data_IF_277424864530
#
_entry.id   IF_277424864530
#
_cell.length_a   1.000
_cell.length_b   1.000
_cell.length_c   1.000
_cell.angle_alpha   90.00
_cell.angle_beta   90.00
_cell.angle_gamma   90.00
#
_symmetry.space_group_name_H-M   'P 1'
#
loop_
_entity.id
_entity.type
_entity.pdbx_description
1 polymer ?
#
# COMPACT_ATOMS: atom_id res chain seq x y z
N UNK A 1 -34.75 -8.91 1.19
CA UNK A 1 -33.36 -9.45 0.75
C UNK A 1 -32.79 -7.73 0.16
N UNK A 2 -32.15 -7.16 1.17
CA UNK A 2 -31.37 -5.84 0.91
C UNK A 2 -30.11 -6.05 0.54
N UNK A 3 -30.03 -5.63 -0.65
CA UNK A 3 -28.79 -5.52 -1.24
C UNK A 3 -28.15 -4.42 -0.83
N UNK A 4 -27.27 -5.05 0.61
CA UNK A 4 -26.11 -3.75 1.21
C UNK A 4 -25.46 -3.62 0.21
N UNK A 5 -25.58 -2.52 -1.35
CA UNK A 5 -24.14 -1.89 -2.23
C UNK A 5 -23.61 -1.17 -0.64
N UNK A 6 -22.78 -1.95 -0.12
CA UNK A 6 -21.70 -1.33 0.44
C UNK A 6 -20.78 -0.50 -0.77
N UNK A 7 -20.97 0.44 -0.68
CA UNK A 7 -20.02 1.40 -1.53
C UNK A 7 -18.84 1.04 -0.39
N UNK A 8 -18.11 0.45 -0.97
CA UNK A 8 -16.34 0.42 -0.36
C UNK A 8 -16.11 1.64 0.16
N UNK A 9 -16.24 2.19 0.97
CA UNK A 9 -16.00 3.43 1.57
C UNK A 9 -14.51 3.73 1.50
N UNK A 10 -13.96 4.64 0.39
CA UNK A 10 -12.68 4.31 0.22
C UNK A 10 -11.81 4.40 1.32
N UNK A 11 -10.40 3.42 0.97
CA UNK A 11 -9.67 3.22 2.37
C UNK A 11 -8.87 5.15 2.67
N UNK A 12 -9.45 6.18 4.14
CA UNK A 12 -9.31 7.15 4.35
C UNK A 12 -7.56 7.30 5.16
N UNK A 13 -7.00 8.05 4.16
CA UNK A 13 -5.38 7.93 3.93
C UNK A 13 -5.14 8.36 5.93
N UNK A 14 -5.62 9.67 5.90
CA UNK A 14 -5.57 10.48 6.82
C UNK A 14 -6.34 10.39 8.20
N UNK A 15 -6.63 8.67 8.22
CA UNK A 15 -6.90 7.98 9.13
C UNK A 15 -6.38 6.97 9.81
N UNK A 16 -4.94 6.71 9.23
CA UNK A 16 -4.43 5.35 9.32
C UNK A 16 -3.07 5.90 10.57
N UNK A 17 -2.99 4.68 11.23
CA UNK A 17 -1.65 5.02 12.26
C UNK A 17 -0.39 5.13 12.19
N UNK A 18 0.00 6.35 11.97
CA UNK A 18 1.14 6.81 11.98
C UNK A 18 2.55 5.93 11.96
N UNK A 19 2.08 4.87 13.64
CA UNK A 19 3.09 3.90 13.32
C UNK A 19 3.43 2.36 13.15
N UNK A 20 2.03 2.24 13.10
CA UNK A 20 1.54 0.83 13.09
C UNK A 20 0.66 0.73 12.18
N UNK A 21 0.02 1.22 10.42
CA UNK A 21 -1.29 1.11 10.07
C UNK A 21 -1.33 -0.58 9.39
N UNK A 22 -0.53 -1.33 9.31
CA UNK A 22 -0.79 -2.26 8.70
C UNK A 22 -1.56 -3.72 9.47
N UNK A 23 -2.71 -4.24 9.14
CA UNK A 23 -3.41 -4.66 9.66
C UNK A 23 -2.27 -6.23 8.62
N UNK A 24 -1.59 -7.51 9.14
CA UNK A 24 -1.05 -8.49 8.52
C UNK A 24 -1.95 -9.51 8.32
N UNK A 25 -2.53 -9.86 7.21
CA UNK A 25 -2.83 -11.23 7.35
C UNK A 25 -2.19 -12.57 7.41
N UNK A 26 -2.47 -13.26 8.70
CA UNK A 26 -2.10 -14.53 8.98
C UNK A 26 -1.26 -15.76 7.79
N UNK A 27 -1.11 -15.47 6.80
CA UNK A 27 -0.64 -15.76 5.31
C UNK A 27 0.26 -14.68 4.40
N UNK A 28 1.31 -13.94 5.27
CA UNK A 28 2.16 -12.59 4.57
C UNK A 28 3.07 -13.39 3.79
N UNK A 29 3.15 -14.38 2.99
CA UNK A 29 3.59 -15.32 2.41
C UNK A 29 3.35 -15.13 0.87
N UNK A 30 1.79 -14.98 0.87
CA UNK A 30 0.81 -14.70 -0.37
C UNK A 30 1.19 -12.92 -0.75
N UNK A 31 1.61 -12.14 0.03
CA UNK A 31 1.51 -11.19 -0.28
C UNK A 31 3.13 -10.66 -1.12
N UNK A 32 4.06 -11.40 -0.92
CA UNK A 32 5.04 -11.52 -1.84
C UNK A 32 5.29 -12.65 -3.29
N UNK A 33 5.31 -11.64 -4.30
CA UNK A 33 5.64 -12.99 -5.57
C UNK A 33 7.05 -12.56 -6.22
N UNK A 34 7.83 -11.97 -4.98
CA UNK A 34 9.58 -11.69 -5.38
C UNK A 34 10.50 -12.33 -4.49
N UNK A 35 11.26 -13.35 -4.57
CA UNK A 35 11.82 -14.02 -3.13
C UNK A 35 12.58 -13.51 -2.31
N UNK A 36 13.01 -12.15 -2.68
CA UNK A 36 13.94 -10.82 -1.78
C UNK A 36 12.94 -9.98 -1.25
N UNK A 37 11.61 -9.74 -1.00
CA UNK A 37 10.68 -9.10 -1.01
C UNK A 37 9.59 -9.61 0.29
N UNK A 38 9.73 -8.90 1.58
CA UNK A 38 9.46 -9.72 2.81
C UNK A 38 8.42 -8.58 3.61
N UNK A 39 7.87 -8.40 4.35
CA UNK A 39 6.95 -7.44 5.43
C UNK A 39 7.95 -6.27 5.46
N UNK A 40 9.57 -6.72 6.22
CA UNK A 40 9.91 -5.49 5.81
C UNK A 40 10.36 -4.56 5.21
N UNK A 41 10.16 -5.11 3.93
CA UNK A 41 10.23 -3.84 2.97
C UNK A 41 8.65 -3.12 2.67
N UNK A 42 7.57 -3.42 2.93
CA UNK A 42 6.18 -3.07 3.14
C UNK A 42 6.50 -1.92 4.51
N UNK A 43 7.02 -1.79 5.68
CA UNK A 43 7.38 -0.96 6.49
C UNK A 43 8.61 0.09 6.23
N UNK A 44 9.72 -0.69 5.29
CA UNK A 44 10.34 0.48 4.45
C UNK A 44 10.01 1.42 3.63
N UNK A 45 8.67 0.93 2.97
CA UNK A 45 7.98 1.79 1.81
C UNK A 45 7.41 2.85 2.71
N UNK A 46 6.64 2.21 3.87
CA UNK A 46 5.71 3.24 4.85
C UNK A 46 6.81 4.16 5.50
N UNK A 47 8.01 3.98 6.35
CA UNK A 47 8.71 5.04 6.84
C UNK A 47 9.74 6.10 5.88
N UNK A 48 9.51 5.63 4.92
CA UNK A 48 10.08 6.35 3.52
C UNK A 48 9.47 7.28 2.69
N UNK A 49 8.45 8.13 3.77
CA UNK A 49 7.60 9.13 3.48
C UNK A 49 6.46 8.45 1.79
N UNK A 50 6.24 7.68 1.90
CA UNK A 50 5.32 7.76 0.44
C UNK A 50 4.40 8.15 -0.43
N UNK A 51 4.19 8.44 -1.53
CA UNK A 51 3.29 8.98 -2.38
C UNK A 51 2.09 7.69 -2.34
N UNK A 52 1.03 8.43 -2.58
CA UNK A 52 -0.07 6.98 -2.47
C UNK A 52 -1.07 7.75 -4.22
N UNK A 53 -1.06 6.48 -4.70
CA UNK A 53 -1.66 6.66 -6.47
C UNK A 53 -2.99 6.18 -6.36
N UNK A 54 -4.15 6.29 -6.57
CA UNK A 54 -5.43 5.98 -6.86
C UNK A 54 -4.94 4.25 -7.61
N UNK A 55 -5.86 3.48 -6.75
CA UNK A 55 -5.46 1.94 -7.54
C UNK A 55 -7.45 1.48 -7.76
N UNK A 56 -7.22 0.28 -8.26
CA UNK A 56 -8.59 -0.36 -8.50
C UNK A 56 -8.37 -1.62 -7.64
N UNK A 57 -9.74 -1.61 -6.91
CA UNK A 57 -10.28 -2.90 -5.78
C UNK A 57 -9.48 -4.18 -6.72
N UNK A 58 -8.85 -4.84 -5.84
CA UNK A 58 -9.20 -4.91 -4.35
C UNK A 58 -8.00 -3.99 -3.25
N UNK A 59 -7.38 -3.16 -4.31
CA UNK A 59 -6.40 -2.18 -3.63
C UNK A 59 -7.25 -0.95 -3.77
N UNK A 60 -7.19 0.00 -3.09
CA UNK A 60 -7.72 1.11 -3.06
C UNK A 60 -6.52 2.35 -3.60
N UNK A 61 -5.34 2.29 -2.84
CA UNK A 61 -4.13 2.59 -3.38
C UNK A 61 -2.88 1.75 -3.02
N UNK A 62 -2.14 2.77 -4.36
CA UNK A 62 -0.91 2.16 -4.28
C UNK A 62 -0.02 2.96 -3.36
N UNK A 63 0.56 2.44 -2.43
CA UNK A 63 1.98 3.32 -1.45
C UNK A 63 2.86 2.98 -2.06
N UNK A 64 3.53 4.25 -2.53
CA UNK A 64 5.06 3.70 -3.35
C UNK A 64 5.97 4.95 -2.74
N UNK A 65 7.11 4.17 -2.56
CA UNK A 65 8.36 4.84 -2.21
C UNK A 65 9.39 4.74 -3.01
N UNK A 66 11.18 5.07 -2.92
CA UNK A 66 12.11 4.78 -3.20
C UNK A 66 12.96 4.12 -1.76
N UNK A 67 13.05 2.67 -1.56
CA UNK A 67 13.94 2.05 -0.78
C UNK A 67 15.03 1.72 -1.36
N UNK A 68 16.62 2.30 -1.07
CA UNK A 68 18.03 1.82 -1.07
C UNK A 68 17.72 1.86 -2.74
N UNK A 69 17.26 2.69 -3.10
CA UNK A 69 17.71 2.95 -4.71
C UNK A 69 16.51 2.46 -5.48
N UNK A 70 15.88 1.84 -5.14
CA UNK A 70 14.54 0.58 -6.02
C UNK A 70 13.21 1.45 -5.32
N UNK A 71 12.48 1.72 -6.45
CA UNK A 71 10.81 2.35 -6.15
C UNK A 71 10.15 1.45 -5.92
N UNK A 72 9.50 0.98 -4.62
CA UNK A 72 8.55 -0.02 -4.55
C UNK A 72 7.07 -0.15 -4.69
N UNK A 73 6.23 -0.85 -4.71
CA UNK A 73 4.90 -0.77 -4.57
C UNK A 73 4.21 -1.50 -3.79
N UNK A 74 3.31 -0.62 -2.45
CA UNK A 74 2.48 -2.11 -2.04
C UNK A 74 1.10 -1.62 -2.23
N UNK A 75 0.35 -2.43 -2.93
CA UNK A 75 -1.08 -2.35 -2.75
C UNK A 75 -1.73 -2.06 -1.57
N UNK A 76 -2.28 -1.21 -1.49
CA UNK A 76 -3.46 -1.08 0.26
C UNK A 76 -4.68 -0.84 0.00
N UNK A 77 -5.20 -2.13 0.82
CA UNK A 77 -6.70 -2.12 0.80
C UNK A 77 -7.10 -1.88 2.41
N UNK A 78 -8.51 -1.26 2.48
CA UNK A 78 -9.07 -1.20 3.68
C UNK A 78 -8.86 -2.64 4.86
N UNK A 79 -8.97 -2.04 6.19
CA UNK A 79 -8.78 -3.05 7.31
C UNK A 79 -9.86 -4.57 6.79
N UNK A 80 -9.70 -5.83 7.21
CA UNK A 80 -10.87 -6.37 7.14
C UNK A 80 -11.36 -6.60 8.88
N UNK A 81 -11.03 -6.48 9.67
CA UNK A 81 -11.44 -5.98 10.95
C UNK A 81 -12.74 -4.46 11.49
N UNK A 82 -12.23 -3.83 10.44
CA UNK A 82 -13.28 -2.68 10.21
C UNK A 82 -12.44 -1.41 11.02
N UNK A 83 -11.10 -1.33 11.43
CA UNK A 83 -10.71 -0.55 11.92
C UNK A 83 -10.09 0.56 11.10
N UNK A 84 -10.43 1.79 10.97
CA UNK A 84 -10.66 2.91 10.19
C UNK A 84 -8.65 3.06 10.23
N UNK A 85 -8.25 3.21 11.37
CA UNK A 85 -6.50 3.48 11.54
C UNK A 85 -5.87 2.54 10.62
N UNK A 86 -6.22 0.82 10.48
CA UNK A 86 -5.21 0.22 9.29
C UNK A 86 -5.78 -0.13 8.33
N UNK A 87 -4.54 -0.59 7.31
CA UNK A 87 -4.91 -1.03 5.91
C UNK A 87 -4.47 -2.31 5.87
N UNK A 88 -4.77 -3.00 4.70
CA UNK A 88 -4.03 -4.43 4.46
C UNK A 88 -2.95 -4.25 3.70
N UNK A 89 -2.07 -4.07 3.56
CA UNK A 89 -0.92 -5.05 2.23
C UNK A 89 -1.40 -6.01 1.60
N UNK A 90 -1.99 -5.80 0.68
CA UNK A 90 -1.74 -7.43 -0.64
C UNK A 90 -0.58 -7.69 -0.68
N UNK A 91 0.32 -6.71 -1.42
CA UNK A 91 1.50 -7.58 -1.60
C UNK A 91 2.67 -6.02 -1.54
N UNK A 92 3.95 -6.36 -2.09
CA UNK A 92 4.99 -5.75 -2.61
C UNK A 92 6.16 -6.33 -3.41
N UNK A 93 6.45 -5.52 -4.60
CA UNK A 93 7.18 -5.61 -5.99
C UNK A 93 7.53 -3.84 -6.27
N UNK A 94 8.40 -4.22 -7.01
CA UNK A 94 9.44 -3.34 -7.65
C UNK A 94 8.67 -2.47 -8.81
N UNK A 95 8.43 -1.35 -8.36
CA UNK A 95 8.36 -0.44 -9.61
C UNK A 95 8.27 -0.96 -11.51
N UNK A 96 7.60 -0.57 -12.17
CA UNK A 96 8.03 -0.57 -13.58
C UNK A 96 8.70 0.84 -13.73
N UNK A 97 9.71 1.07 -15.07
CA UNK A 97 10.35 2.03 -14.95
C UNK A 97 9.34 3.30 -15.59
N UNK A 98 8.52 2.92 -16.10
CA UNK A 98 7.71 4.10 -15.76
C UNK A 98 7.20 4.59 -15.07
N UNK A 99 6.64 3.62 -13.87
CA UNK A 99 6.23 4.14 -13.04
C UNK A 99 7.16 4.75 -11.71
N UNK A 100 8.25 3.97 -11.93
CA UNK A 100 9.59 4.75 -11.28
C UNK A 100 9.84 6.15 -11.41
N UNK A 101 10.10 5.97 -13.19
CA UNK A 101 10.05 7.73 -13.17
C UNK A 101 8.86 8.79 -12.85
N UNK A 102 7.82 8.06 -12.94
CA UNK A 102 6.52 9.07 -12.58
C UNK A 102 6.27 9.70 -10.73
N UNK A 103 7.12 8.54 -10.30
CA UNK A 103 6.63 8.74 -8.97
C UNK A 103 8.31 10.00 -8.60
N UNK A 104 9.06 9.32 -9.09
CA UNK A 104 10.51 10.18 -9.15
C UNK A 104 9.99 11.99 -9.13
N UNK A 105 9.39 12.00 -10.50
CA UNK A 105 9.12 13.45 -10.83
C UNK A 105 8.14 14.59 -9.64
N UNK A 106 7.11 13.19 -9.65
CA UNK A 106 6.29 14.18 -8.38
C UNK A 106 6.21 13.97 -6.72
N UNK A 107 7.77 13.41 -6.50
CA UNK A 107 8.44 13.33 -5.39
C UNK A 107 9.10 14.45 -5.35
N UNK A 108 10.25 15.24 -6.55
CA UNK A 108 10.16 16.14 -6.93
C UNK A 108 9.69 17.63 -6.77
N UNK A 109 8.15 17.48 -6.88
CA UNK A 109 7.25 18.51 -6.95
C UNK A 109 6.56 18.85 -5.67
N UNK A 110 6.70 18.18 -4.52
CA UNK A 110 6.43 18.37 -3.22
C UNK A 110 7.85 18.69 -1.76
#
# INVERSE_FOLDING_TARGET
>A
MLYTDRVDELLDLDLLDDQNPFEIDAQAAHLFKHPHLGLDDVYDVWVNDPLFYPAKPPAHYLMVAEVAGTVLIVPIAPSRSGDPSKCRPIGCYEASSGLAATYRRDRDEY
#
